data_IF_011228920134
#
_entry.id   IF_011228920134
#
_cell.length_a   1.000
_cell.length_b   1.000
_cell.length_c   1.000
_cell.angle_alpha   90.00
_cell.angle_beta   90.00
_cell.angle_gamma   90.00
#
_symmetry.space_group_name_H-M   'P 1'
#
loop_
_entity.id
_entity.type
_entity.pdbx_description
1 polymer ?
#
# COMPACT_ATOMS: atom_id res chain seq x y z
N UNK A 1 -12.86 8.75 11.25
CA UNK A 1 -13.22 9.51 9.53
C UNK A 1 -11.70 8.82 9.19
N UNK A 2 -11.68 8.77 7.42
CA UNK A 2 -10.39 8.16 7.28
C UNK A 2 -10.58 8.96 5.80
N UNK A 3 -9.50 9.38 5.64
CA UNK A 3 -8.88 10.37 4.20
C UNK A 3 -8.10 9.49 3.46
N UNK A 4 -8.52 9.06 1.91
CA UNK A 4 -7.20 8.84 0.76
C UNK A 4 -6.62 10.01 0.30
N UNK A 5 -5.67 9.71 0.53
CA UNK A 5 -4.47 11.21 -0.40
C UNK A 5 -4.04 10.34 -1.43
N UNK A 6 -4.50 10.52 -2.90
CA UNK A 6 -4.10 10.24 -4.24
C UNK A 6 -2.90 11.01 -4.52
N UNK A 7 -1.73 10.33 -4.42
CA UNK A 7 -0.68 10.86 -5.05
C UNK A 7 0.10 10.64 -6.50
N UNK A 8 -0.78 9.45 -6.88
CA UNK A 8 -0.65 9.24 -8.31
C UNK A 8 -1.36 10.32 -9.29
N UNK A 9 -0.58 11.02 -10.61
CA UNK A 9 -0.66 11.47 -11.63
C UNK A 9 -1.71 10.83 -12.14
N UNK A 10 -2.11 9.32 -12.56
CA UNK A 10 -2.74 8.98 -12.80
C UNK A 10 -4.21 8.64 -12.34
N UNK A 11 -4.12 8.86 -11.17
CA UNK A 11 -5.21 9.34 -10.56
C UNK A 11 -6.17 7.96 -10.39
N UNK A 12 -5.64 6.56 -10.64
CA UNK A 12 -6.62 5.82 -10.22
C UNK A 12 -7.54 5.40 -9.16
N UNK A 13 -6.80 5.65 -8.01
CA UNK A 13 -7.31 5.54 -6.21
C UNK A 13 -8.69 6.73 -6.71
N UNK A 14 -8.70 7.87 -6.83
CA UNK A 14 -9.50 8.63 -7.11
C UNK A 14 -10.72 8.42 -8.10
N UNK A 15 -10.36 8.34 -9.11
CA UNK A 15 -11.54 7.82 -10.37
C UNK A 15 -12.25 6.42 -9.47
N UNK A 16 -11.64 5.54 -8.96
CA UNK A 16 -12.27 4.59 -8.04
C UNK A 16 -13.13 5.18 -6.96
N UNK A 17 -13.02 5.63 -6.34
CA UNK A 17 -13.53 6.61 -5.05
C UNK A 17 -14.58 7.34 -5.46
N UNK A 18 -14.71 8.12 -6.53
CA UNK A 18 -15.76 8.34 -7.50
C UNK A 18 -17.38 7.99 -7.82
N UNK A 19 -16.33 6.76 -8.32
CA UNK A 19 -17.62 5.77 -8.42
C UNK A 19 -18.36 5.23 -7.66
N UNK A 20 -17.32 4.62 -6.13
CA UNK A 20 -18.03 4.50 -5.04
C UNK A 20 -18.67 5.00 -4.21
N UNK A 21 -19.40 5.91 -4.44
CA UNK A 21 -20.10 6.73 -3.50
C UNK A 21 -20.04 6.89 -1.81
N UNK A 22 -18.31 6.42 -1.95
CA UNK A 22 -18.53 6.00 -0.10
C UNK A 22 -18.17 7.27 0.52
N UNK A 23 -19.42 7.88 1.49
CA UNK A 23 -19.55 9.02 1.64
C UNK A 23 -18.25 9.64 3.20
N UNK A 24 -18.00 8.31 3.58
CA UNK A 24 -17.52 8.66 5.19
C UNK A 24 -15.75 8.77 4.82
N UNK A 25 -15.84 8.38 3.53
CA UNK A 25 -13.93 8.56 2.89
C UNK A 25 -13.70 9.94 2.14
N UNK A 26 -12.70 10.65 2.88
CA UNK A 26 -12.53 12.09 2.45
C UNK A 26 -11.47 11.69 1.30
N UNK A 27 -11.24 12.05 0.29
CA UNK A 27 -10.74 12.20 -0.98
C UNK A 27 -9.67 13.44 -1.06
N UNK A 28 -8.01 13.32 -1.56
CA UNK A 28 -7.87 14.54 -1.36
C UNK A 28 -6.55 14.02 -2.58
N UNK A 29 -6.80 14.98 -4.26
CA UNK A 29 -5.31 14.50 -4.90
C UNK A 29 -3.96 15.68 -4.15
N UNK A 30 -3.12 14.93 -3.96
CA UNK A 30 -1.69 15.78 -3.66
C UNK A 30 -0.54 15.31 -4.60
N UNK A 31 -0.43 15.36 -5.65
CA UNK A 31 0.60 14.84 -6.40
C UNK A 31 1.72 14.91 -5.75
N UNK A 32 2.66 13.51 -5.53
CA UNK A 32 3.91 13.83 -5.34
C UNK A 32 5.22 14.49 -6.07
N UNK A 33 5.96 15.19 -5.63
CA UNK A 33 7.02 16.21 -6.37
C UNK A 33 7.50 14.93 -7.24
N UNK A 34 8.17 16.04 -8.36
CA UNK A 34 9.13 15.43 -9.47
C UNK A 34 10.50 15.65 -8.64
N UNK A 35 11.19 14.48 -8.52
CA UNK A 35 12.73 14.40 -8.03
C UNK A 35 13.48 15.45 -8.82
N UNK A 36 13.21 16.40 -9.52
CA UNK A 36 13.95 17.23 -10.10
C UNK A 36 14.45 18.27 -8.94
N UNK A 37 15.27 18.62 -8.92
CA UNK A 37 15.87 19.26 -7.73
C UNK A 37 16.48 19.17 -6.37
N UNK A 38 15.82 19.72 -5.53
CA UNK A 38 15.87 19.28 -3.35
C UNK A 38 14.80 18.35 -3.59
N UNK A 39 14.84 17.44 -3.60
CA UNK A 39 14.29 16.10 -3.15
C UNK A 39 13.25 16.31 -1.52
N UNK A 40 14.61 16.53 -1.13
CA UNK A 40 13.78 16.51 0.98
C UNK A 40 12.93 17.82 0.97
N UNK A 41 13.39 18.68 0.32
CA UNK A 41 12.25 20.28 0.79
C UNK A 41 11.13 20.04 0.25
N UNK A 42 10.95 19.23 -1.23
CA UNK A 42 9.93 19.32 -1.76
C UNK A 42 8.95 18.09 -1.26
N UNK A 43 9.83 17.15 -0.56
CA UNK A 43 9.05 15.77 0.18
C UNK A 43 8.64 16.16 1.33
N UNK A 44 9.34 17.28 2.09
CA UNK A 44 8.90 17.82 3.35
C UNK A 44 7.63 19.05 3.60
N UNK A 45 7.66 19.42 2.04
CA UNK A 45 6.11 20.74 1.80
C UNK A 45 5.61 19.69 1.64
N UNK A 46 5.59 18.54 0.75
CA UNK A 46 4.09 17.61 0.40
C UNK A 46 3.92 17.00 2.14
N UNK A 47 4.58 16.57 2.83
CA UNK A 47 4.66 15.91 4.09
C UNK A 47 3.84 16.56 4.86
N UNK A 48 3.73 18.02 5.07
CA UNK A 48 3.26 19.08 5.76
C UNK A 48 1.82 19.25 5.11
N UNK A 49 1.86 19.58 3.60
CA UNK A 49 0.67 19.73 3.11
C UNK A 49 -0.19 18.27 3.42
N UNK A 50 0.03 17.60 3.20
CA UNK A 50 -0.78 15.81 3.64
C UNK A 50 -0.83 16.11 5.21
N UNK A 51 -0.32 16.33 6.00
CA UNK A 51 -0.50 16.42 7.76
C UNK A 51 -1.56 17.64 7.86
N UNK A 52 -1.54 18.38 7.04
CA UNK A 52 -2.39 19.60 7.52
C UNK A 52 -4.16 19.35 6.88
N UNK A 53 -3.73 18.30 6.05
CA UNK A 53 -5.40 18.07 5.31
C UNK A 53 -5.45 16.76 5.85
N UNK A 54 -4.87 16.13 7.17
CA UNK A 54 -4.96 15.15 7.98
C UNK A 54 -5.97 15.48 9.64
N UNK A 55 -5.57 16.50 9.56
CA UNK A 55 -6.09 16.79 11.08
C UNK A 55 -7.13 16.63 11.51
N UNK A 56 -8.49 16.16 11.06
CA UNK A 56 -9.51 15.98 11.32
C UNK A 56 -9.55 14.52 10.69
N UNK A 57 -8.64 13.70 10.38
CA UNK A 57 -8.63 12.01 10.25
C UNK A 57 -8.05 11.11 11.13
N UNK A 58 -8.81 10.05 11.55
CA UNK A 58 -7.97 9.11 12.27
C UNK A 58 -6.82 8.49 11.70
N UNK A 59 -7.47 7.65 10.43
CA UNK A 59 -6.34 7.72 9.38
C UNK A 59 -6.08 8.54 8.10
N UNK A 60 -5.37 7.99 7.58
CA UNK A 60 -4.94 8.81 6.40
C UNK A 60 -4.24 7.95 5.88
N UNK A 61 -4.38 7.67 4.48
CA UNK A 61 -3.70 6.55 3.69
C UNK A 61 -3.81 7.61 2.01
N UNK A 62 -2.08 7.11 2.19
CA UNK A 62 -1.29 8.13 0.69
C UNK A 62 -1.48 6.78 -0.24
N UNK A 63 -2.33 6.97 -1.42
CA UNK A 63 -1.90 6.33 -2.57
C UNK A 63 -0.60 6.77 -3.31
N UNK A 64 0.66 6.06 -3.68
CA UNK A 64 1.45 6.62 -4.14
C UNK A 64 2.16 6.11 -5.39
N UNK A 65 2.47 6.45 -6.35
CA UNK A 65 2.39 5.84 -7.52
C UNK A 65 4.39 5.19 -7.42
N UNK A 66 4.57 4.46 -8.85
CA UNK A 66 5.46 4.01 -8.54
C UNK A 66 6.57 4.79 -8.32
N UNK A 67 7.75 4.52 -7.55
CA UNK A 67 8.37 5.76 -7.31
C UNK A 67 10.26 5.51 -7.25
N UNK A 68 11.11 6.19 -6.96
CA UNK A 68 12.14 6.13 -7.42
C UNK A 68 12.53 5.61 -5.86
N UNK A 69 13.97 5.07 -5.79
CA UNK A 69 14.18 4.59 -4.43
C UNK A 69 14.72 5.87 -2.77
N UNK A 70 15.33 7.02 -3.89
CA UNK A 70 15.90 7.81 -3.07
C UNK A 70 14.15 8.54 -2.55
N UNK A 71 13.41 8.70 -3.52
CA UNK A 71 11.68 9.83 -2.71
C UNK A 71 11.47 8.58 -2.30
N UNK A 72 11.61 6.99 -2.06
CA UNK A 72 10.71 6.25 -1.18
C UNK A 72 11.39 6.54 0.24
N UNK A 73 12.91 6.19 0.10
CA UNK A 73 13.44 6.34 1.53
C UNK A 73 13.42 7.88 2.43
N UNK A 74 13.22 8.86 1.48
CA UNK A 74 13.14 10.03 2.58
C UNK A 74 11.45 10.02 2.57
N UNK A 75 10.51 9.21 1.94
CA UNK A 75 8.90 8.84 2.69
C UNK A 75 9.16 8.46 3.40
N UNK A 76 9.34 7.10 4.13
CA UNK A 76 9.96 6.28 5.11
C UNK A 76 10.14 7.06 6.02
N UNK A 77 10.80 7.81 6.35
CA UNK A 77 11.51 8.98 7.38
C UNK A 77 10.04 9.65 8.15
N UNK A 78 9.08 10.01 7.10
CA UNK A 78 7.85 10.95 7.36
C UNK A 78 6.84 10.15 8.20
N UNK A 79 6.60 8.40 7.59
CA UNK A 79 5.43 7.43 8.19
C UNK A 79 5.96 6.93 8.78
N UNK A 80 4.65 6.70 9.26
CA UNK A 80 5.08 5.59 10.65
C UNK A 80 4.52 4.13 9.68
N UNK A 81 3.55 3.70 8.72
CA UNK A 81 3.50 2.43 8.23
C UNK A 81 3.32 2.54 6.90
N UNK A 82 3.97 1.88 6.31
CA UNK A 82 3.89 1.37 5.21
C UNK A 82 3.21 0.15 4.56
N UNK A 83 2.51 0.05 3.44
CA UNK A 83 1.93 -1.21 2.97
C UNK A 83 2.26 -1.49 1.63
N UNK A 84 3.23 -2.42 1.58
CA UNK A 84 3.84 -2.90 -0.14
C UNK A 84 2.98 -4.11 -1.01
N UNK A 85 2.24 -3.91 -1.70
CA UNK A 85 1.56 -4.63 -2.04
C UNK A 85 2.55 -5.04 -3.51
N UNK A 86 2.74 -6.59 -3.76
CA UNK A 86 4.02 -6.95 -4.17
C UNK A 86 3.39 -8.03 -4.81
N UNK A 87 3.76 -8.09 -6.70
CA UNK A 87 3.19 -8.88 -7.53
C UNK A 87 4.51 -10.13 -7.40
N UNK A 88 3.83 -11.44 -7.16
CA UNK A 88 4.96 -12.38 -7.27
C UNK A 88 4.67 -13.71 -7.78
N UNK A 89 4.66 -13.38 -9.10
CA UNK A 89 5.04 -14.30 -10.04
C UNK A 89 6.44 -15.31 -10.08
N UNK A 90 6.42 -16.10 -10.38
CA UNK A 90 8.45 -17.06 -10.43
C UNK A 90 9.15 -16.18 -11.38
N UNK A 91 9.42 -15.59 -12.24
CA UNK A 91 9.80 -14.53 -12.64
C UNK A 91 9.29 -13.27 -12.45
N UNK A 92 8.71 -12.57 -11.86
CA UNK A 92 8.75 -11.54 -11.05
C UNK A 92 9.47 -11.46 -9.48
N UNK A 93 9.56 -12.34 -8.95
CA UNK A 93 10.25 -12.78 -7.69
C UNK A 93 11.10 -12.19 -8.14
N UNK A 94 12.14 -13.39 -8.54
CA UNK A 94 13.82 -12.86 -9.15
C UNK A 94 13.32 -10.75 -9.17
N UNK A 95 13.31 -10.75 -10.03
CA UNK A 95 13.03 -9.39 -10.50
C UNK A 95 12.60 -7.84 -9.01
N UNK A 96 11.39 -9.01 -8.54
CA UNK A 96 11.51 -7.56 -7.32
C UNK A 96 11.63 -7.85 -5.93
N UNK A 97 12.24 -8.98 -5.46
CA UNK A 97 13.48 -9.35 -4.43
C UNK A 97 14.57 -8.24 -4.20
N UNK A 98 15.07 -8.02 -5.32
CA UNK A 98 16.01 -6.76 -5.26
C UNK A 98 15.79 -5.20 -4.24
N UNK A 99 14.05 -4.93 -5.26
CA UNK A 99 13.11 -3.96 -4.76
C UNK A 99 13.27 -3.80 -2.86
N UNK A 100 12.16 -5.32 -3.10
CA UNK A 100 12.10 -5.68 -1.50
C UNK A 100 13.43 -5.30 -0.91
N UNK A 101 14.34 -5.90 -0.94
CA UNK A 101 15.82 -5.62 -0.13
C UNK A 101 16.26 -3.91 -0.17
N UNK A 102 16.17 -3.73 -1.11
CA UNK A 102 16.16 -1.76 -1.24
C UNK A 102 15.17 -0.89 -0.42
N UNK A 103 13.92 -1.51 -0.18
CA UNK A 103 13.29 -1.16 0.14
C UNK A 103 13.34 -1.00 1.87
N UNK A 104 13.54 -2.44 2.32
CA UNK A 104 14.11 -2.78 3.64
C UNK A 104 15.11 -2.12 3.99
N UNK A 105 16.44 -2.49 2.99
CA UNK A 105 17.17 -1.38 3.57
C UNK A 105 17.34 0.50 3.81
N UNK A 106 16.14 0.96 3.31
CA UNK A 106 15.38 2.52 3.36
C UNK A 106 15.28 2.21 4.79
N UNK A 107 14.24 1.12 5.19
CA UNK A 107 13.69 1.18 6.21
C UNK A 107 14.29 1.33 7.41
N UNK A 108 15.75 0.56 7.05
CA UNK A 108 16.53 -0.09 8.68
C UNK A 108 16.84 1.98 8.29
N UNK A 109 17.07 2.73 8.20
CA UNK A 109 17.28 3.93 8.57
C UNK A 109 16.22 4.83 9.45
N UNK A 110 15.36 3.93 9.27
CA UNK A 110 14.17 4.89 9.51
C UNK A 110 13.74 3.84 11.28
N UNK A 111 14.11 3.70 12.03
CA UNK A 111 13.88 2.78 13.30
C UNK A 111 12.65 2.73 13.47
N UNK A 112 11.77 3.86 13.42
CA UNK A 112 10.42 3.95 13.27
C UNK A 112 9.20 3.48 12.58
N UNK A 113 9.18 2.56 11.69
CA UNK A 113 8.50 2.85 10.42
C UNK A 113 8.17 0.68 10.14
N UNK A 114 7.02 0.66 10.33
CA UNK A 114 6.44 -0.69 10.29
C UNK A 114 6.34 -0.77 9.04
N UNK A 115 6.27 -1.90 8.23
CA UNK A 115 6.04 -2.28 6.94
C UNK A 115 5.05 -3.44 7.04
N UNK A 116 4.32 -3.71 6.12
CA UNK A 116 3.67 -5.01 6.03
C UNK A 116 3.68 -5.24 4.31
N UNK A 117 4.54 -6.23 3.98
CA UNK A 117 4.38 -6.67 2.40
C UNK A 117 3.25 -7.63 2.29
N UNK A 118 2.80 -7.06 1.43
CA UNK A 118 1.16 -7.77 0.95
C UNK A 118 1.35 -8.43 -0.32
N UNK A 119 1.66 -9.67 -0.47
CA UNK A 119 1.47 -10.68 -1.84
C UNK A 119 0.33 -10.50 -2.58
N UNK A 120 0.79 -10.05 -3.80
CA UNK A 120 -0.75 -9.64 -4.59
C UNK A 120 -0.74 -10.69 -5.93
N UNK A 121 -1.85 -10.54 -6.83
CA UNK A 121 -2.32 -11.16 -7.66
C UNK A 121 -1.03 -12.90 -8.02
N UNK A 122 -1.46 -13.16 -6.88
CA UNK A 122 -0.91 -14.45 -6.91
C UNK A 122 -1.69 -15.42 -7.60
N UNK A 123 -1.09 -16.22 -8.24
CA UNK A 123 -1.95 -17.30 -9.29
C UNK A 123 -2.38 -18.37 -8.16
N UNK A 124 -3.81 -18.54 -8.24
CA UNK A 124 -4.28 -19.46 -6.94
C UNK A 124 -3.92 -21.00 -6.70
N UNK A 125 -3.11 -21.42 -7.58
CA UNK A 125 -2.40 -22.79 -7.39
C UNK A 125 -0.52 -22.36 -7.29
N UNK A 126 -0.06 -21.37 -7.25
CA UNK A 126 1.25 -20.88 -6.73
C UNK A 126 1.43 -21.14 -5.47
N UNK A 127 2.68 -21.39 -4.72
CA UNK A 127 2.72 -21.01 -2.94
C UNK A 127 3.89 -19.88 -3.23
N UNK A 128 3.75 -19.04 -2.43
CA UNK A 128 4.71 -18.35 -2.04
C UNK A 128 6.14 -19.00 -1.34
N UNK A 129 7.47 -18.78 -1.33
CA UNK A 129 8.58 -19.53 -0.74
C UNK A 129 8.72 -18.60 0.60
N UNK A 130 7.31 -18.15 1.19
CA UNK A 130 7.23 -17.78 2.47
C UNK A 130 8.15 -17.08 3.68
N UNK A 131 8.92 -18.95 4.25
CA UNK A 131 9.68 -19.03 5.21
C UNK A 131 11.22 -18.08 4.78
N UNK A 132 11.96 -18.04 3.57
CA UNK A 132 12.43 -17.35 2.81
C UNK A 132 12.62 -15.76 2.14
N UNK A 133 11.14 -15.28 2.17
CA UNK A 133 10.93 -14.19 2.92
C UNK A 133 11.01 -13.84 4.11
N UNK A 134 10.39 -14.50 5.13
CA UNK A 134 10.22 -13.63 6.08
C UNK A 134 11.55 -13.45 6.74
N UNK A 135 13.03 -14.52 6.41
CA UNK A 135 14.13 -14.44 7.06
C UNK A 135 15.05 -13.39 6.28
N UNK A 136 14.42 -13.03 5.49
CA UNK A 136 15.16 -11.38 5.00
C UNK A 136 14.57 -10.48 5.71
N UNK A 137 13.50 -10.61 6.08
CA UNK A 137 12.78 -9.40 6.82
C UNK A 137 13.21 -8.91 7.88
N UNK A 138 13.22 -7.39 8.25
CA UNK A 138 13.63 -6.57 9.29
C UNK A 138 12.53 -6.79 10.75
N UNK A 139 12.82 -6.51 11.88
CA UNK A 139 11.74 -7.49 12.62
C UNK A 139 10.21 -6.34 12.98
N UNK A 140 10.90 -4.97 12.18
CA UNK A 140 9.38 -4.00 12.31
C UNK A 140 8.73 -4.48 10.82
N UNK A 141 9.16 -5.56 9.91
CA UNK A 141 8.38 -5.98 8.93
C UNK A 141 7.45 -7.18 8.77
N UNK A 142 6.71 -7.21 7.89
CA UNK A 142 5.51 -8.34 8.44
C UNK A 142 5.14 -8.72 7.00
N UNK A 143 5.04 -10.35 6.67
CA UNK A 143 4.42 -10.56 5.74
C UNK A 143 3.16 -11.16 5.53
N UNK A 144 2.24 -10.08 4.84
CA UNK A 144 0.91 -10.71 5.55
C UNK A 144 0.49 -11.77 4.59
N UNK A 145 -1.27 -12.45 4.52
CA UNK A 145 -1.31 -13.69 3.55
C UNK A 145 -1.42 -13.06 2.17
N UNK A 146 -1.52 -14.08 1.37
CA UNK A 146 -1.58 -13.68 -0.11
C UNK A 146 -2.39 -13.54 -0.90
N UNK A 147 -3.14 -12.29 -1.20
CA UNK A 147 -3.71 -12.16 -2.35
C UNK A 147 -4.15 -13.00 -3.94
N UNK A 148 -5.08 -13.70 -3.83
CA UNK A 148 -4.62 -14.39 -5.75
C UNK A 148 -5.09 -13.66 -6.49
N UNK A 149 -5.03 -13.67 -7.81
CA UNK A 149 -5.69 -13.09 -9.21
C UNK A 149 -6.96 -13.93 -9.33
N UNK A 150 -7.79 -13.11 -9.00
CA UNK A 150 -9.03 -13.29 -9.11
C UNK A 150 -9.80 -12.18 -10.09
N UNK A 151 -11.24 -12.56 -10.58
CA UNK A 151 -12.02 -11.65 -11.37
C UNK A 151 -12.63 -11.03 -10.63
N UNK A 152 -13.38 -11.34 -9.43
CA UNK A 152 -13.57 -10.83 -8.32
C UNK A 152 -13.49 -9.31 -8.35
N UNK A 153 -12.18 -8.78 -7.49
CA UNK A 153 -11.44 -8.08 -7.60
C UNK A 153 -11.57 -7.08 -8.89
N UNK A 154 -11.11 -7.68 -10.17
CA UNK A 154 -11.33 -6.75 -11.29
C UNK A 154 -12.83 -6.06 -11.21
N UNK A 155 -13.96 -6.97 -11.18
CA UNK A 155 -15.55 -6.61 -11.17
C UNK A 155 -15.62 -5.60 -10.22
N UNK A 156 -15.16 -5.81 -9.05
CA UNK A 156 -15.40 -4.42 -7.86
C UNK A 156 -14.99 -3.33 -8.33
N UNK A 157 -13.92 -3.49 -8.71
CA UNK A 157 -13.03 -1.79 -9.02
C UNK A 157 -13.39 -1.24 -10.15
N UNK A 158 -14.07 -2.13 -11.14
CA UNK A 158 -14.98 -1.62 -12.38
C UNK A 158 -16.03 -0.43 -11.75
N UNK A 159 -17.07 -1.43 -11.13
CA UNK A 159 -17.92 -0.55 -10.29
C UNK A 159 -17.69 0.40 -9.41
N UNK A 160 -16.84 0.58 -9.00
CA UNK A 160 -16.22 1.44 -7.61
C UNK A 160 -16.74 0.81 -6.46
N UNK A 161 -16.76 -0.44 -6.45
CA UNK A 161 -17.35 -1.09 -5.20
C UNK A 161 -15.98 -1.64 -4.46
N UNK A 162 -15.69 -2.23 -3.25
CA UNK A 162 -14.73 -3.28 -2.84
C UNK A 162 -15.72 -4.63 -3.08
N UNK A 163 -14.19 -5.31 -2.79
CA UNK A 163 -15.42 -7.09 -3.35
C UNK A 163 -15.84 -7.64 -2.44
N UNK A 164 -16.43 -6.84 -1.46
CA UNK A 164 -17.14 -7.45 -0.60
C UNK A 164 -18.79 -7.09 -0.44
N UNK A 165 -18.70 -6.27 -1.43
CA UNK A 165 -20.13 -5.75 -2.05
C UNK A 165 -20.73 -6.26 -3.37
N UNK A 166 -19.89 -6.49 -4.36
CA UNK A 166 -19.90 -7.24 -5.59
C UNK A 166 -20.02 -8.58 -5.50
N UNK A 167 -18.95 -9.28 -4.40
CA UNK A 167 -19.16 -10.91 -4.38
C UNK A 167 -18.58 -11.04 -2.98
N UNK A 168 -20.22 -11.07 -2.14
CA UNK A 168 -20.03 -11.43 -0.73
C UNK A 168 -19.65 -12.74 -0.77
N UNK A 169 -19.11 -13.39 0.26
CA UNK A 169 -18.18 -14.62 0.97
C UNK A 169 -17.42 -15.44 0.22
N UNK A 170 -17.22 -14.38 -1.18
CA UNK A 170 -16.29 -15.53 -2.67
C UNK A 170 -14.95 -15.38 -1.78
N UNK A 171 -13.76 -16.12 -2.39
CA UNK A 171 -12.55 -16.62 -1.95
C UNK A 171 -11.97 -15.41 -2.26
N UNK A 172 -12.04 -14.36 -3.28
CA UNK A 172 -11.89 -12.92 -3.02
C UNK A 172 -11.72 -12.28 -1.76
N UNK A 173 -13.33 -12.06 -1.48
CA UNK A 173 -13.76 -11.06 -0.05
C UNK A 173 -13.20 -12.17 0.84
N UNK A 174 -12.94 -13.55 1.21
CA UNK A 174 -12.46 -13.66 2.56
C UNK A 174 -10.55 -13.18 2.58
N UNK A 175 -9.79 -13.40 1.24
CA UNK A 175 -8.57 -12.77 1.23
C UNK A 175 -8.66 -11.73 1.81
N UNK A 176 -9.44 -10.65 1.24
CA UNK A 176 -8.98 -9.53 1.87
C UNK A 176 -8.98 -9.04 3.49
N UNK A 177 -10.76 -9.58 3.86
CA UNK A 177 -10.58 -9.34 5.50
C UNK A 177 -9.49 -10.36 5.76
N UNK A 178 -9.07 -11.09 5.46
CA UNK A 178 -7.96 -12.02 6.36
C UNK A 178 -6.33 -10.61 6.30
N UNK A 179 -6.25 -10.37 5.03
CA UNK A 179 -5.15 -9.31 5.05
C UNK A 179 -5.94 -7.74 5.88
N UNK A 180 -7.28 -7.86 5.45
CA UNK A 180 -7.18 -6.50 6.54
C UNK A 180 -7.04 -6.46 8.02
N UNK A 181 -7.46 -7.79 8.67
CA UNK A 181 -7.22 -8.08 9.96
C UNK A 181 -6.30 -8.16 10.46
N UNK A 182 -5.11 -8.66 9.79
CA UNK A 182 -3.99 -8.60 9.61
C UNK A 182 -3.48 -6.87 9.85
N UNK A 183 -3.45 -6.29 8.75
CA UNK A 183 -3.26 -5.29 9.01
C UNK A 183 -3.45 -4.09 10.05
N UNK A 184 -4.32 -4.50 10.52
CA UNK A 184 -5.50 -3.70 11.48
C UNK A 184 -4.61 -4.11 12.74
N UNK A 185 -4.58 -5.15 13.37
CA UNK A 185 -3.55 -5.94 14.27
C UNK A 185 -2.42 -5.41 14.05
N UNK A 186 -1.74 -5.83 13.44
CA UNK A 186 -0.19 -5.20 13.09
C UNK A 186 0.22 -3.48 13.25
N UNK A 187 -0.72 -3.25 12.87
CA UNK A 187 -0.71 -1.34 12.93
C UNK A 187 -1.32 -1.01 13.83
N UNK A 188 -2.02 -1.67 15.02
CA UNK A 188 -2.55 -1.23 16.17
C UNK A 188 -3.80 -0.42 15.46
N UNK A 189 -4.60 -0.66 14.88
CA UNK A 189 -5.92 0.27 13.89
C UNK A 189 -7.43 -0.41 14.72
N UNK A 190 -7.36 -1.68 15.16
CA UNK A 190 -8.46 -2.19 15.56
C UNK A 190 -7.76 -3.33 16.77
#
# INVERSE_FOLDING_TARGET
DCMLIDADPIGSSSLWLEKSKIKRLKLRKLTLPNASGNVNHALNTWGAAASNMALDCDIVIADLPPIDIIVFSELLRQVKNVILPVGLSSLEWEATFPLIERVISASKESEKTKGIIVPSRIHPQKHLPREKIIEVLPNQWKLATQLSFRSDFQKAAEKGHWVGQTAPNSLAHQEINKVIEFIGKELEII
#
